data_IF_698918814867
#
_entry.id   IF_698918814867
#
_cell.length_a   1.000
_cell.length_b   1.000
_cell.length_c   1.000
_cell.angle_alpha   90.00
_cell.angle_beta   90.00
_cell.angle_gamma   90.00
#
_symmetry.space_group_name_H-M   'P 1'
#
loop_
_entity.id
_entity.type
_entity.pdbx_description
1 polymer ?
#
# COMPACT_ATOMS: atom_id res chain seq x y z
N UNK A 1 35.33 -9.93 20.56
CA UNK A 1 33.94 -10.76 19.88
C UNK A 1 33.31 -9.30 19.57
N UNK A 2 33.36 -9.12 18.34
CA UNK A 2 32.82 -8.00 17.92
C UNK A 2 31.33 -8.09 18.07
N UNK A 3 30.51 -7.03 18.70
CA UNK A 3 29.24 -6.71 18.78
C UNK A 3 28.78 -6.46 17.45
N UNK A 4 28.46 -7.12 16.68
CA UNK A 4 27.57 -6.71 15.78
C UNK A 4 26.26 -6.53 15.65
N UNK A 5 26.02 -4.85 15.99
CA UNK A 5 24.93 -4.13 16.31
C UNK A 5 24.57 -3.83 14.92
N UNK A 6 23.19 -4.72 14.73
CA UNK A 6 22.46 -4.74 14.17
C UNK A 6 21.74 -3.28 14.05
N UNK A 7 22.29 -2.24 13.17
CA UNK A 7 21.75 -1.00 12.50
C UNK A 7 20.71 -1.82 11.90
N UNK A 8 19.32 -1.30 12.57
CA UNK A 8 18.53 -1.24 11.56
C UNK A 8 18.15 -0.30 10.10
N UNK A 9 19.20 -0.02 9.78
CA UNK A 9 19.37 0.65 8.61
C UNK A 9 19.72 0.33 7.15
N UNK A 10 20.03 -1.19 7.30
CA UNK A 10 20.46 -1.75 6.07
C UNK A 10 18.58 -2.27 5.61
N UNK A 11 18.02 -1.49 4.41
CA UNK A 11 16.64 -1.91 3.59
C UNK A 11 17.66 -3.41 3.01
N UNK A 12 16.47 -4.47 3.72
CA UNK A 12 17.32 -5.83 2.94
C UNK A 12 17.56 -5.61 1.94
N UNK A 13 18.66 -5.87 1.40
CA UNK A 13 18.89 -6.16 -0.41
C UNK A 13 18.09 -7.36 -0.49
N UNK A 14 16.90 -6.88 -0.97
CA UNK A 14 16.38 -8.25 -1.46
C UNK A 14 14.90 -8.36 -1.73
N UNK A 15 13.68 -7.15 -2.16
CA UNK A 15 12.28 -7.28 -2.28
C UNK A 15 12.16 -8.41 -2.67
N UNK A 16 12.68 -8.36 -4.27
CA UNK A 16 12.63 -9.69 -4.78
C UNK A 16 12.89 -10.92 -4.15
N UNK A 17 14.08 -11.42 -3.24
CA UNK A 17 14.63 -12.33 -2.55
C UNK A 17 13.16 -12.65 -1.63
N UNK A 18 12.77 -12.12 -1.08
CA UNK A 18 11.55 -12.07 -0.01
C UNK A 18 10.68 -12.64 -0.96
N UNK A 19 10.14 -11.75 -2.06
CA UNK A 19 8.65 -12.15 -2.94
C UNK A 19 9.22 -13.61 -3.40
N UNK A 20 10.02 -14.05 -3.94
CA UNK A 20 10.29 -15.38 -4.26
C UNK A 20 10.15 -16.49 -3.24
N UNK A 21 10.69 -16.11 -1.89
CA UNK A 21 10.68 -17.18 -0.93
C UNK A 21 8.95 -17.10 -0.35
N UNK A 22 8.10 -15.87 -0.52
CA UNK A 22 6.96 -16.42 -0.77
C UNK A 22 6.22 -16.82 -1.58
N UNK A 23 6.56 -16.74 -3.02
CA UNK A 23 5.56 -17.23 -3.86
C UNK A 23 5.45 -18.68 -3.64
N UNK A 24 6.17 -19.69 -3.29
CA UNK A 24 5.74 -20.82 -2.91
C UNK A 24 4.53 -21.40 -1.99
N UNK A 25 4.25 -20.22 -0.62
CA UNK A 25 3.04 -20.35 -0.34
C UNK A 25 1.73 -20.11 -0.99
N UNK A 26 2.06 -19.23 -1.74
CA UNK A 26 0.80 -18.77 -2.69
C UNK A 26 0.52 -19.57 -4.26
N UNK A 27 1.49 -20.39 -4.19
CA UNK A 27 1.28 -21.53 -5.46
C UNK A 27 2.31 -22.49 -5.23
N UNK A 28 1.48 -23.52 -3.81
CA UNK A 28 1.70 -24.62 -3.08
C UNK A 28 1.99 -25.67 -4.26
N UNK A 29 2.52 -26.79 -4.83
CA UNK A 29 2.94 -28.01 -5.23
C UNK A 29 1.66 -29.00 -4.72
N UNK A 30 1.38 -28.92 -3.90
CA UNK A 30 0.87 -29.95 -3.72
C UNK A 30 -0.73 -29.81 -3.97
N UNK A 31 -1.34 -28.33 -3.93
CA UNK A 31 -2.54 -28.28 -3.52
C UNK A 31 -3.47 -27.79 -5.01
N UNK A 32 -3.91 -28.39 -5.70
CA UNK A 32 -4.79 -28.15 -7.00
C UNK A 32 -5.66 -27.16 -6.54
N UNK A 33 -6.51 -26.90 -5.49
CA UNK A 33 -7.48 -26.03 -5.27
C UNK A 33 -7.16 -24.55 -5.13
N UNK A 34 -5.88 -24.63 -4.40
CA UNK A 34 -4.77 -22.94 -4.73
C UNK A 34 -4.31 -22.73 -5.61
N UNK A 35 -4.15 -23.43 -6.67
CA UNK A 35 -4.01 -23.31 -7.89
C UNK A 35 -5.44 -22.92 -8.89
N UNK A 36 -6.11 -23.68 -8.60
CA UNK A 36 -7.41 -23.38 -9.64
C UNK A 36 -7.66 -21.83 -8.96
N UNK A 37 -7.75 -21.16 -7.80
CA UNK A 37 -8.65 -19.95 -7.13
C UNK A 37 -7.45 -19.15 -7.44
N UNK A 38 -5.69 -19.34 -7.62
CA UNK A 38 -5.32 -18.56 -8.29
C UNK A 38 -5.49 -18.12 -9.45
N UNK A 39 -5.46 -18.87 -10.71
CA UNK A 39 -6.04 -18.78 -11.61
C UNK A 39 -7.30 -18.10 -11.71
N UNK A 40 -8.18 -18.47 -11.32
CA UNK A 40 -9.44 -17.71 -11.33
C UNK A 40 -9.19 -16.38 -10.93
N UNK A 41 -8.60 -16.12 -10.02
CA UNK A 41 -8.86 -14.70 -9.50
C UNK A 41 -7.56 -13.96 -10.34
N UNK A 42 -6.51 -14.59 -10.78
CA UNK A 42 -5.87 -13.57 -12.39
C UNK A 42 -7.05 -13.86 -13.11
N UNK A 43 -7.67 -14.59 -13.72
CA UNK A 43 -8.54 -14.48 -14.71
C UNK A 43 -9.56 -13.02 -14.63
N UNK A 44 -9.96 -13.00 -13.02
CA UNK A 44 -11.29 -12.03 -12.97
C UNK A 44 -10.51 -10.48 -12.61
N UNK A 45 -8.93 -10.59 -12.37
CA UNK A 45 -8.32 -9.47 -12.22
C UNK A 45 -7.97 -8.99 -13.86
N UNK A 46 -7.40 -9.86 -14.63
CA UNK A 46 -7.39 -9.21 -16.71
C UNK A 46 -8.88 -8.78 -16.93
N UNK A 47 -10.34 -9.71 -16.70
CA UNK A 47 -11.03 -8.96 -17.03
C UNK A 47 -11.50 -8.10 -16.27
N UNK A 48 -11.42 -7.29 -15.11
CA UNK A 48 -11.98 -6.40 -14.53
C UNK A 48 -10.76 -5.44 -15.30
N UNK A 49 -9.46 -5.13 -15.13
CA UNK A 49 -8.79 -4.30 -15.81
C UNK A 49 -8.93 -4.20 -17.48
N UNK A 50 -9.13 -4.85 -18.01
CA UNK A 50 -9.63 -4.91 -19.69
C UNK A 50 -11.39 -4.34 -19.48
N UNK A 51 -11.79 -4.25 -18.80
CA UNK A 51 -13.48 -3.47 -19.22
C UNK A 51 -12.81 -2.23 -18.46
N UNK A 52 -12.19 -1.81 -17.27
CA UNK A 52 -11.53 -0.63 -16.61
C UNK A 52 -10.80 0.01 -17.72
N UNK A 53 -9.71 -0.26 -18.36
CA UNK A 53 -9.49 0.43 -19.40
C UNK A 53 -10.00 0.60 -21.11
N UNK A 54 -11.36 -0.25 -20.54
CA UNK A 54 -12.56 0.17 -22.01
C UNK A 54 -13.41 1.07 -21.61
N UNK A 55 -13.89 1.44 -20.54
CA UNK A 55 -14.48 1.99 -19.89
C UNK A 55 -14.92 3.49 -20.48
N UNK A 56 -13.60 4.28 -20.45
CA UNK A 56 -13.53 5.66 -21.11
C UNK A 56 -13.90 5.48 -22.55
N UNK A 57 -13.96 4.68 -23.10
CA UNK A 57 -13.89 4.71 -24.75
C UNK A 57 -15.51 4.69 -25.21
N UNK A 58 -16.12 4.02 -23.95
CA UNK A 58 -17.71 4.29 -23.93
C UNK A 58 -18.16 5.64 -23.58
N UNK A 59 -17.46 6.17 -22.26
CA UNK A 59 -17.80 7.67 -22.24
C UNK A 59 -17.54 8.72 -23.20
N UNK A 60 -16.21 8.38 -23.97
CA UNK A 60 -16.04 8.71 -24.86
C UNK A 60 -17.11 9.31 -26.41
N UNK A 61 -17.43 7.75 -26.64
CA UNK A 61 -18.61 7.66 -27.68
C UNK A 61 -20.11 7.94 -27.25
N UNK A 62 -20.13 8.15 -25.95
CA UNK A 62 -21.14 9.04 -25.65
C UNK A 62 -21.35 10.68 -25.37
N UNK A 63 -20.30 10.94 -25.33
CA UNK A 63 -19.88 12.71 -25.26
C UNK A 63 -19.80 12.64 -27.29
N UNK A 64 -18.85 12.21 -28.12
CA UNK A 64 -19.34 12.19 -29.48
C UNK A 64 -20.43 12.67 -30.11
N UNK A 65 -21.68 11.64 -29.77
CA UNK A 65 -22.98 11.57 -30.08
C UNK A 65 -23.58 12.99 -29.25
N UNK A 66 -23.02 13.47 -28.37
CA UNK A 66 -24.25 14.48 -28.26
C UNK A 66 -23.74 15.60 -28.29
N UNK A 67 -22.39 15.81 -29.07
CA UNK A 67 -21.78 16.87 -29.67
C UNK A 67 -22.06 17.20 -30.59
N UNK A 68 -22.36 16.03 -31.79
CA UNK A 68 -22.92 16.34 -32.66
C UNK A 68 -22.09 15.75 -34.23
N UNK A 69 -20.94 15.29 -33.64
CA UNK A 69 -20.15 14.89 -34.56
C UNK A 69 -20.12 13.05 -34.90
N UNK A 70 -21.05 13.34 -34.87
CA UNK A 70 -21.49 11.43 -34.56
C UNK A 70 -22.77 11.17 -36.09
N UNK A 71 -22.21 10.33 -37.40
CA UNK A 71 -23.04 9.89 -38.25
C UNK A 71 -24.65 9.61 -38.00
N UNK A 72 -25.05 10.15 -38.90
CA UNK A 72 -27.01 10.60 -38.52
C UNK A 72 -27.53 9.16 -38.34
N UNK A 73 -27.21 8.00 -38.39
CA UNK A 73 -27.70 6.94 -37.83
C UNK A 73 -28.02 6.63 -36.70
N UNK A 74 -27.12 7.43 -36.20
CA UNK A 74 -27.02 7.68 -34.32
C UNK A 74 -28.45 8.28 -33.50
N UNK A 75 -28.66 9.20 -34.93
CA UNK A 75 -30.22 9.73 -34.20
C UNK A 75 -31.52 8.94 -34.39
N UNK A 76 -31.62 7.95 -35.00
CA UNK A 76 -33.05 7.07 -34.99
C UNK A 76 -32.94 5.87 -33.88
N UNK A 77 -31.82 6.61 -32.56
CA UNK A 77 -31.36 5.65 -31.27
C UNK A 77 -31.47 6.97 -30.59
N UNK A 78 -32.84 7.23 -29.82
CA UNK A 78 -32.99 7.85 -28.57
C UNK A 78 -32.15 7.15 -27.34
N UNK A 79 -31.82 5.38 -27.63
CA UNK A 79 -31.07 4.75 -27.05
C UNK A 79 -29.23 5.10 -27.65
N UNK A 80 -28.99 5.50 -28.09
CA UNK A 80 -27.83 5.76 -28.51
C UNK A 80 -26.86 6.45 -27.09
N UNK A 81 -27.06 8.06 -27.13
CA UNK A 81 -26.03 8.58 -25.84
C UNK A 81 -26.81 8.01 -24.92
N UNK A 82 -28.13 7.86 -24.14
CA UNK A 82 -28.53 7.21 -22.99
C UNK A 82 -27.70 5.75 -22.99
N UNK A 83 -27.81 4.93 -24.06
CA UNK A 83 -27.55 3.38 -23.77
C UNK A 83 -25.86 3.42 -23.52
N UNK A 84 -25.16 4.26 -24.41
CA UNK A 84 -23.49 4.61 -23.92
C UNK A 84 -23.36 4.87 -22.79
N UNK A 85 -24.27 5.37 -22.13
CA UNK A 85 -24.02 6.09 -20.94
C UNK A 85 -23.99 5.29 -19.83
N UNK A 86 -25.70 4.29 -19.77
CA UNK A 86 -26.08 3.12 -19.47
C UNK A 86 -24.83 1.95 -19.06
N UNK A 87 -24.18 1.75 -20.47
CA UNK A 87 -23.08 0.83 -21.08
C UNK A 87 -21.88 1.10 -19.57
N UNK A 88 -21.63 2.63 -19.93
CA UNK A 88 -20.82 2.94 -19.40
C UNK A 88 -20.72 2.79 -17.59
N UNK A 89 -21.92 3.12 -17.72
CA UNK A 89 -22.14 2.59 -15.31
C UNK A 89 -21.85 1.13 -15.77
N UNK A 90 -22.46 0.26 -16.26
CA UNK A 90 -22.67 -0.77 -16.38
C UNK A 90 -21.13 -1.47 -16.35
N UNK A 91 -20.14 -0.99 -17.48
CA UNK A 91 -18.95 -1.20 -17.37
C UNK A 91 -18.39 -1.50 -16.28
N UNK A 92 -18.62 0.19 -15.54
CA UNK A 92 -17.78 0.82 -14.37
C UNK A 92 -18.31 -0.47 -13.23
N UNK A 93 -19.69 -0.38 -12.77
CA UNK A 93 -19.96 -1.52 -12.04
C UNK A 93 -19.54 -2.80 -12.22
N UNK A 94 -18.90 -3.28 -13.33
CA UNK A 94 -18.79 -4.56 -13.72
C UNK A 94 -17.07 -5.07 -13.39
N UNK A 95 -16.53 -3.92 -14.03
CA UNK A 95 -15.17 -3.84 -13.58
C UNK A 95 -15.12 -3.83 -12.05
N UNK A 96 -15.86 -2.96 -11.10
CA UNK A 96 -15.76 -3.52 -9.60
C UNK A 96 -15.86 -4.82 -9.41
N UNK A 97 -17.10 -4.97 -9.62
CA UNK A 97 -17.87 -6.44 -9.31
C UNK A 97 -16.48 -7.79 -9.86
N UNK A 98 -15.99 -7.45 -11.05
CA UNK A 98 -14.90 -8.46 -11.41
C UNK A 98 -13.48 -8.09 -10.13
N UNK A 99 -13.35 -7.10 -9.94
CA UNK A 99 -12.19 -6.52 -8.42
C UNK A 99 -12.72 -7.27 -7.24
N UNK A 100 -13.90 -6.95 -6.55
CA UNK A 100 -14.32 -7.89 -5.84
C UNK A 100 -14.42 -9.35 -6.03
N UNK A 101 -15.11 -10.13 -6.89
CA UNK A 101 -14.92 -11.10 -7.21
C UNK A 101 -13.56 -12.00 -6.97
N UNK A 102 -12.32 -11.06 -7.45
CA UNK A 102 -10.87 -11.80 -7.51
C UNK A 102 -10.72 -11.24 -6.07
N UNK A 103 -10.98 -10.08 -5.44
CA UNK A 103 -10.87 -10.29 -3.71
C UNK A 103 -11.10 -11.03 -2.95
N UNK A 104 -12.06 -11.88 -2.90
CA UNK A 104 -12.92 -12.78 -1.97
C UNK A 104 -12.65 -14.49 -2.79
N UNK A 105 -11.89 -14.50 -4.05
CA UNK A 105 -11.68 -15.81 -4.29
C UNK A 105 -10.48 -15.58 -3.78
N UNK A 106 -9.40 -14.91 -4.05
CA UNK A 106 -8.02 -14.93 -3.74
C UNK A 106 -8.03 -15.01 -2.40
N UNK A 107 -9.15 -14.01 -1.23
CA UNK A 107 -9.04 -14.39 0.56
C UNK A 107 -8.54 -15.27 1.07
N UNK A 108 -8.85 -16.58 0.41
CA UNK A 108 -8.99 -18.15 0.88
C UNK A 108 -7.70 -18.52 0.46
N UNK A 109 -7.34 -17.64 -0.77
CA UNK A 109 -5.75 -18.25 -0.49
C UNK A 109 -4.36 -17.33 0.13
N UNK A 110 -4.75 -16.19 0.27
CA UNK A 110 -3.64 -15.36 1.05
C UNK A 110 -4.24 -15.58 2.54
N UNK A 111 -4.99 -16.18 3.47
CA UNK A 111 -5.07 -15.88 4.57
C UNK A 111 -4.87 -17.71 5.10
N UNK A 112 -4.71 -19.05 3.70
CA UNK A 112 -4.06 -20.15 3.97
C UNK A 112 -2.77 -20.17 3.95
N UNK A 113 -1.64 -18.72 2.98
CA UNK A 113 -0.92 -18.30 2.71
C UNK A 113 0.28 -17.98 4.25
N UNK A 114 -0.76 -17.03 4.67
CA UNK A 114 -0.17 -16.50 5.66
C UNK A 114 -0.14 -17.62 7.18
N UNK A 115 -1.32 -18.09 6.88
CA UNK A 115 -1.40 -19.31 8.31
C UNK A 115 0.04 -20.29 7.93
N UNK A 116 -0.07 -20.56 6.97
CA UNK A 116 1.39 -21.64 6.61
C UNK A 116 2.76 -20.83 7.25
N UNK A 117 2.80 -19.50 6.92
CA UNK A 117 3.90 -18.64 7.17
C UNK A 117 4.04 -18.58 8.88
N UNK A 118 3.28 -18.03 9.42
CA UNK A 118 2.85 -18.32 10.96
C UNK A 118 3.04 -19.01 11.44
N UNK A 119 3.05 -20.38 11.28
CA UNK A 119 3.15 -21.79 11.59
C UNK A 119 4.77 -22.10 11.45
N UNK A 120 4.97 -22.40 10.47
CA UNK A 120 6.57 -22.14 9.99
C UNK A 120 7.52 -21.45 10.86
N UNK A 121 7.02 -20.42 11.10
CA UNK A 121 7.51 -19.00 11.69
C UNK A 121 7.90 -19.29 13.02
N UNK A 122 6.83 -19.71 13.88
CA UNK A 122 6.18 -20.33 15.46
C UNK A 122 7.02 -21.19 15.59
N UNK A 123 7.48 -22.60 14.27
CA UNK A 123 8.18 -23.87 14.30
C UNK A 123 9.35 -23.72 14.74
N UNK A 124 9.61 -22.51 13.71
CA UNK A 124 11.69 -22.03 13.94
C UNK A 124 11.76 -21.99 14.82
N UNK A 125 10.83 -20.60 15.97
CA UNK A 125 11.57 -19.81 16.64
C UNK A 125 11.55 -21.11 17.74
N UNK A 126 10.71 -22.03 18.18
CA UNK A 126 10.81 -23.44 19.32
C UNK A 126 11.82 -23.98 18.82
N UNK A 127 12.50 -24.12 17.82
CA UNK A 127 13.99 -24.83 17.63
C UNK A 127 15.08 -23.85 17.40
N UNK A 128 14.85 -22.71 18.01
CA UNK A 128 16.34 -22.16 18.63
C UNK A 128 16.69 -22.38 19.59
N UNK A 129 18.36 -21.68 19.87
CA UNK A 129 18.84 -22.17 21.00
C UNK A 129 18.28 -21.89 22.89
N UNK A 130 17.85 -22.74 23.35
CA UNK A 130 18.12 -22.21 24.93
C UNK A 130 18.24 -20.72 25.53
N UNK A 131 19.84 -20.52 24.66
CA UNK A 131 20.51 -19.13 24.69
C UNK A 131 19.99 -18.38 24.34
N UNK A 132 19.34 -18.23 22.85
CA UNK A 132 17.99 -17.46 22.39
C UNK A 132 17.14 -17.25 23.50
N UNK A 133 16.31 -18.18 24.12
CA UNK A 133 15.34 -17.94 24.96
C UNK A 133 15.60 -16.98 25.90
N UNK A 134 16.54 -17.30 26.84
CA UNK A 134 16.76 -16.93 27.73
C UNK A 134 17.21 -15.77 28.06
N UNK A 135 18.18 -15.28 26.77
CA UNK A 135 18.79 -14.05 26.50
C UNK A 135 17.63 -12.66 26.38
N UNK A 136 16.65 -13.05 25.73
CA UNK A 136 15.41 -12.32 25.67
C UNK A 136 14.31 -11.79 26.64
N UNK A 137 14.15 -10.73 26.88
CA UNK A 137 12.70 -10.42 27.56
C UNK A 137 11.68 -11.04 26.79
N UNK A 138 10.72 -12.27 27.39
CA UNK A 138 9.74 -12.75 26.64
C UNK A 138 8.84 -11.96 25.96
N UNK A 139 8.31 -10.91 26.64
CA UNK A 139 7.36 -9.64 26.14
C UNK A 139 7.92 -9.21 24.95
N UNK A 140 9.22 -8.70 24.75
CA UNK A 140 9.73 -8.28 23.88
C UNK A 140 10.00 -9.62 22.46
N UNK A 141 10.23 -10.58 22.91
CA UNK A 141 10.33 -11.41 21.49
C UNK A 141 8.74 -12.10 20.88
N UNK A 142 8.08 -12.10 21.98
CA UNK A 142 6.81 -11.91 21.16
C UNK A 142 5.85 -11.20 20.67
N UNK A 143 6.07 -9.65 20.88
CA UNK A 143 6.28 -8.45 19.65
C UNK A 143 6.44 -8.26 18.88
N UNK A 144 8.10 -9.50 18.64
CA UNK A 144 8.62 -9.11 17.43
C UNK A 144 8.09 -10.02 16.61
N UNK A 145 7.49 -11.10 16.75
CA UNK A 145 7.04 -12.26 16.21
C UNK A 145 5.77 -11.82 15.71
N UNK A 146 4.74 -11.68 16.63
CA UNK A 146 3.46 -10.94 16.18
C UNK A 146 3.44 -9.61 15.10
N UNK A 147 4.74 -8.89 15.62
CA UNK A 147 4.87 -7.24 14.53
C UNK A 147 5.09 -8.10 13.28
N UNK A 148 6.32 -9.44 13.50
CA UNK A 148 7.39 -9.89 11.66
C UNK A 148 6.11 -10.15 11.22
N UNK A 149 4.94 -11.61 11.89
CA UNK A 149 4.00 -12.28 10.94
C UNK A 149 3.06 -11.39 10.31
N UNK A 150 2.37 -9.80 10.95
CA UNK A 150 1.94 -8.80 10.26
C UNK A 150 2.44 -8.12 9.49
N UNK A 151 3.54 -7.80 9.18
CA UNK A 151 4.33 -7.39 8.14
C UNK A 151 4.84 -8.37 6.74
N UNK A 152 4.86 -9.61 7.19
CA UNK A 152 5.01 -10.11 6.08
C UNK A 152 3.68 -10.23 5.32
N UNK A 153 2.38 -10.49 5.95
CA UNK A 153 0.94 -10.73 5.81
C UNK A 153 1.01 -9.06 4.93
N UNK A 154 1.19 -8.15 5.43
CA UNK A 154 1.12 -7.08 4.51
C UNK A 154 1.29 -6.38 3.17
N UNK A 155 2.64 -6.93 3.32
CA UNK A 155 3.66 -7.16 2.19
C UNK A 155 3.22 -7.74 1.51
N UNK A 156 2.42 -8.85 1.71
CA UNK A 156 2.14 -10.09 0.90
C UNK A 156 0.73 -9.41 0.09
N UNK A 157 -0.20 -9.28 0.92
CA UNK A 157 -1.49 -8.11 0.32
C UNK A 157 -1.23 -7.24 -0.49
N UNK A 158 -0.49 -6.27 0.30
CA UNK A 158 -0.08 -5.57 -0.88
C UNK A 158 0.77 -5.42 -1.93
N UNK A 159 1.41 -6.29 -2.11
CA UNK A 159 1.70 -6.64 -3.16
C UNK A 159 0.92 -7.48 -4.51
N UNK A 160 0.14 -8.45 -3.80
CA UNK A 160 -0.51 -9.07 -4.57
C UNK A 160 -1.81 -8.62 -4.98
N UNK A 161 -2.56 -7.08 -4.32
CA UNK A 161 -3.90 -6.81 -4.37
C UNK A 161 -3.41 -5.15 -5.01
N UNK A 162 -2.38 -4.49 -4.64
CA UNK A 162 -2.80 -3.20 -5.24
C UNK A 162 -1.43 -3.03 -6.19
N UNK A 163 0.46 -3.54 -5.54
CA UNK A 163 0.86 -3.24 -7.04
C UNK A 163 0.77 -3.65 -8.27
N UNK A 164 0.45 -5.36 -8.00
CA UNK A 164 0.35 -6.02 -9.51
C UNK A 164 -0.16 -5.67 -10.40
N UNK A 165 -1.55 -5.02 -9.92
CA UNK A 165 -3.13 -5.07 -10.52
C UNK A 165 -2.57 -3.27 -11.28
N UNK A 166 -2.18 -2.51 -10.25
CA UNK A 166 -1.56 -1.00 -10.95
C UNK A 166 -0.73 -1.27 -11.60
N UNK A 167 0.41 -1.52 -11.75
CA UNK A 167 1.50 -2.62 -13.06
C UNK A 167 0.69 -2.95 -14.49
N UNK A 168 0.07 -3.73 -13.85
CA UNK A 168 -0.91 -4.21 -14.93
C UNK A 168 -2.20 -3.24 -15.89
N UNK A 169 -2.97 -2.62 -14.98
CA UNK A 169 -3.35 -1.46 -15.27
C UNK A 169 -2.67 -0.78 -16.32
N UNK A 170 -1.28 0.44 -15.72
CA UNK A 170 -0.77 1.15 -16.18
C UNK A 170 0.37 0.05 -17.59
N UNK A 171 0.59 -0.63 -17.56
CA UNK A 171 0.43 -1.34 -18.98
C UNK A 171 -0.49 -1.42 -19.70
N UNK A 172 -1.35 -1.71 -19.55
CA UNK A 172 -2.61 -1.60 -20.26
C UNK A 172 -2.70 -0.36 -20.96
N UNK A 173 -2.82 0.58 -20.36
CA UNK A 173 -3.13 1.92 -20.22
C UNK A 173 -2.41 2.92 -20.90
N UNK A 174 -0.91 2.88 -20.93
CA UNK A 174 0.35 2.76 -21.64
C UNK A 174 0.12 2.17 -23.44
N UNK A 175 -0.09 0.81 -23.22
CA UNK A 175 -0.32 0.30 -24.55
C UNK A 175 -1.75 1.00 -25.24
N UNK A 176 -2.68 1.05 -24.73
CA UNK A 176 -3.67 1.90 -25.25
C UNK A 176 -3.84 3.20 -26.26
N UNK A 177 -2.56 4.25 -24.93
CA UNK A 177 -2.03 5.28 -25.42
C UNK A 177 -1.06 5.22 -26.57
N UNK A 178 -0.42 3.91 -26.99
CA UNK A 178 0.25 3.94 -27.89
C UNK A 178 -0.39 3.32 -29.08
N UNK A 179 -1.50 3.12 -29.19
CA UNK A 179 -1.96 2.58 -30.22
C UNK A 179 -3.53 3.23 -30.78
N UNK A 180 -3.93 3.96 -29.61
CA UNK A 180 -4.74 5.01 -29.78
C UNK A 180 -4.65 6.46 -30.26
N UNK A 181 -3.68 6.79 -29.18
CA UNK A 181 -3.22 7.94 -29.52
C UNK A 181 -1.22 8.19 -30.27
N UNK A 182 -1.35 9.53 -30.23
CA UNK A 182 0.23 10.07 -30.70
C UNK A 182 1.18 9.38 -29.38
N UNK A 183 2.81 8.97 -30.25
CA UNK A 183 3.71 8.55 -28.81
C UNK A 183 4.14 9.50 -27.96
N UNK A 184 4.03 10.98 -28.53
CA UNK A 184 3.81 12.30 -27.46
C UNK A 184 3.12 12.24 -26.64
N UNK A 185 2.07 11.95 -26.49
CA UNK A 185 1.49 11.36 -25.49
C UNK A 185 1.85 10.63 -24.57
N UNK A 186 2.14 9.04 -25.01
CA UNK A 186 2.76 8.57 -24.18
C UNK A 186 3.99 9.05 -23.28
N UNK A 187 4.49 9.54 -23.87
CA UNK A 187 6.01 10.38 -23.43
C UNK A 187 5.81 10.97 -22.50
N UNK A 188 4.72 12.22 -22.19
CA UNK A 188 4.62 12.83 -21.53
C UNK A 188 3.88 12.13 -20.18
N UNK A 189 3.14 11.17 -20.26
CA UNK A 189 2.27 10.35 -18.89
C UNK A 189 3.41 9.61 -18.87
N UNK A 190 4.56 9.11 -18.91
CA UNK A 190 5.93 8.22 -19.04
C UNK A 190 6.32 9.12 -17.82
N UNK A 191 7.03 10.61 -18.44
CA UNK A 191 7.80 11.57 -17.47
C UNK A 191 6.94 11.78 -16.23
N UNK A 192 5.59 11.74 -16.22
CA UNK A 192 4.44 12.24 -15.38
C UNK A 192 4.96 11.36 -14.07
N UNK A 193 4.95 9.66 -14.46
CA UNK A 193 4.88 8.71 -13.76
C UNK A 193 6.31 8.59 -13.22
N UNK A 194 6.82 8.78 -14.36
CA UNK A 194 8.54 8.72 -13.51
C UNK A 194 9.25 9.85 -12.54
N UNK A 195 8.25 10.99 -12.91
CA UNK A 195 8.66 12.22 -11.88
C UNK A 195 7.91 11.79 -10.41
N UNK A 196 6.60 11.19 -10.56
CA UNK A 196 5.79 11.31 -9.80
C UNK A 196 6.23 10.24 -8.30
N UNK A 197 6.85 9.15 -9.13
CA UNK A 197 7.78 7.60 -8.64
C UNK A 197 8.74 8.30 -7.62
N UNK A 198 9.62 9.01 -8.55
CA UNK A 198 10.85 9.63 -8.01
C UNK A 198 10.44 10.49 -6.87
N UNK A 199 9.96 11.48 -7.11
CA UNK A 199 9.52 12.44 -6.27
C UNK A 199 8.57 11.88 -5.11
N UNK A 200 8.08 10.57 -5.03
CA UNK A 200 7.26 9.96 -3.95
C UNK A 200 8.26 9.18 -3.15
N UNK A 201 9.01 8.23 -3.76
CA UNK A 201 10.39 7.48 -3.04
C UNK A 201 11.02 8.19 -2.21
N UNK A 202 11.93 9.68 -2.72
CA UNK A 202 12.58 10.14 -2.23
C UNK A 202 12.03 11.23 -0.97
N UNK A 203 10.69 11.49 -0.74
CA UNK A 203 10.30 12.16 0.07
C UNK A 203 9.81 11.29 1.14
N UNK A 204 9.18 10.21 0.37
CA UNK A 204 8.76 9.17 1.63
C UNK A 204 9.99 9.04 2.46
N UNK A 205 11.34 8.43 1.90
CA UNK A 205 12.61 8.29 2.25
C UNK A 205 12.95 9.14 3.63
N UNK A 206 12.68 10.26 3.76
CA UNK A 206 13.12 11.41 4.28
C UNK A 206 12.06 11.29 5.55
N UNK A 207 10.68 10.83 5.32
CA UNK A 207 9.58 10.91 5.57
C UNK A 207 9.72 9.54 7.19
N UNK A 208 9.88 8.69 6.52
CA UNK A 208 10.51 7.56 7.48
C UNK A 208 10.94 8.14 8.29
N UNK A 209 12.43 8.73 8.67
CA UNK A 209 13.41 9.67 9.47
C UNK A 209 12.21 10.49 10.35
N UNK A 210 11.59 10.97 9.74
CA UNK A 210 11.25 12.13 10.69
C UNK A 210 9.90 11.20 11.95
N UNK A 211 9.01 10.06 10.81
CA UNK A 211 8.73 9.04 12.00
C UNK A 211 8.82 8.20 13.00
N UNK A 212 10.18 7.96 12.87
CA UNK A 212 11.29 7.56 13.71
C UNK A 212 11.42 8.33 14.74
N UNK A 213 11.76 9.52 14.56
CA UNK A 213 11.96 10.45 15.61
C UNK A 213 10.63 10.13 16.87
N UNK A 214 9.65 10.57 16.19
CA UNK A 214 7.78 10.79 16.61
C UNK A 214 8.27 9.29 17.45
N UNK A 215 8.19 8.32 16.56
CA UNK A 215 8.17 7.08 17.83
C UNK A 215 9.01 7.00 18.82
N UNK A 216 10.07 7.55 18.28
CA UNK A 216 11.51 7.21 19.76
C UNK A 216 10.83 8.31 20.84
N UNK A 217 9.78 9.29 20.55
CA UNK A 217 9.71 10.38 21.70
C UNK A 217 8.38 9.59 22.39
N UNK A 218 7.68 9.15 21.44
CA UNK A 218 6.52 8.63 22.17
C UNK A 218 6.68 7.21 23.26
N UNK A 219 8.13 6.81 22.90
CA UNK A 219 7.96 5.69 23.20
C UNK A 219 8.88 5.96 24.83
N UNK A 220 9.31 6.93 24.81
CA UNK A 220 10.20 7.68 25.64
C UNK A 220 8.82 8.09 27.05
N UNK A 221 8.28 9.23 26.47
CA UNK A 221 6.66 9.61 26.78
C UNK A 221 6.10 8.50 27.85
N UNK A 222 5.81 7.27 26.74
CA UNK A 222 5.11 6.15 27.36
C UNK A 222 5.59 5.67 28.95
N UNK A 223 6.90 5.61 28.41
CA UNK A 223 7.71 5.14 29.51
C UNK A 223 8.32 5.33 30.79
N UNK A 224 7.91 6.88 30.40
CA UNK A 224 8.01 8.07 32.05
C UNK A 224 6.35 7.73 32.67
N UNK A 225 5.21 7.53 32.21
CA UNK A 225 4.37 7.46 32.40
C UNK A 225 4.12 6.08 32.97
N UNK A 226 4.74 4.85 32.72
CA UNK A 226 4.54 3.43 33.13
C UNK A 226 5.48 3.71 34.31
N UNK A 227 6.70 4.30 34.21
CA UNK A 227 7.38 3.90 35.46
C UNK A 227 6.77 4.80 36.54
N UNK A 228 6.08 6.01 36.49
CA UNK A 228 5.66 6.80 37.43
C UNK A 228 4.18 5.98 37.75
N UNK A 229 3.27 5.61 37.25
CA UNK A 229 2.46 4.82 37.60
C UNK A 229 2.90 3.21 38.11
N UNK A 230 3.74 2.83 38.16
CA UNK A 230 4.26 1.37 38.66
C UNK A 230 4.64 2.00 39.70
N UNK A 231 5.40 2.85 40.19
CA UNK A 231 5.63 3.90 41.46
C UNK A 231 5.31 4.62 42.01
N UNK A 232 3.85 4.02 41.59
CA UNK A 232 2.61 5.63 42.52
C UNK A 232 2.37 5.23 44.08
N UNK A 233 3.04 4.48 44.51
CA UNK A 233 3.32 4.44 46.00
C UNK A 233 4.50 5.19 46.41
N UNK A 234 5.80 5.41 45.58
CA UNK A 234 6.86 6.18 46.12
C UNK A 234 6.22 7.72 45.87
N UNK A 235 5.77 8.03 44.54
CA UNK A 235 5.07 9.47 43.52
C UNK A 235 4.26 9.66 45.36
N UNK A 236 3.80 9.16 45.74
CA UNK A 236 2.47 9.39 46.99
C UNK A 236 3.74 9.73 48.15
N UNK A 237 4.60 8.90 48.75
CA UNK A 237 5.37 9.24 49.51
C UNK A 237 6.17 10.50 49.77
N UNK A 238 6.35 11.07 48.11
CA UNK A 238 7.27 12.06 48.30
C UNK A 238 6.30 13.39 47.92
N UNK A 239 4.99 13.10 47.66
CA UNK A 239 4.32 14.22 47.24
C UNK A 239 4.88 15.18 45.85
N UNK A 240 5.63 14.00 44.68
CA UNK A 240 5.91 14.56 43.44
C UNK A 240 5.47 13.93 42.32
N UNK A 241 3.83 14.60 42.39
CA UNK A 241 2.83 14.31 41.46
C UNK A 241 3.41 15.67 40.51
N UNK A 242 3.31 16.93 40.93
CA UNK A 242 3.45 17.65 39.97
C UNK A 242 4.80 17.50 38.81
N UNK A 243 6.09 17.30 40.01
CA UNK A 243 7.35 17.04 39.28
C UNK A 243 7.25 15.84 38.40
N UNK A 244 6.76 14.67 38.57
CA UNK A 244 6.34 13.60 37.37
C UNK A 244 5.30 13.95 35.93
N UNK A 245 4.47 14.96 36.80
CA UNK A 245 3.50 15.54 35.53
C UNK A 245 4.68 16.14 34.91
N UNK A 246 5.35 17.11 34.90
CA UNK A 246 5.95 18.16 34.17
C UNK A 246 7.37 17.07 33.75
N UNK A 247 8.25 16.40 34.20
CA UNK A 247 8.35 15.25 33.52
C UNK A 247 7.76 14.36 31.78
N UNK A 248 6.65 14.40 32.27
CA UNK A 248 5.76 13.59 31.56
C UNK A 248 5.71 14.45 30.26
N UNK A 249 5.01 16.25 30.84
CA UNK A 249 5.01 16.99 29.62
C UNK A 249 5.91 17.25 28.45
N UNK A 250 7.21 17.65 29.78
CA UNK A 250 8.67 17.72 28.79
C UNK A 250 8.64 16.81 27.34
N UNK A 251 8.67 15.23 28.04
CA UNK A 251 8.96 14.44 26.78
C UNK A 251 7.69 14.90 25.73
N UNK A 252 6.20 14.69 26.34
CA UNK A 252 4.83 14.95 24.75
C UNK A 252 5.29 15.87 24.45
N UNK A 253 6.16 17.39 24.80
CA UNK A 253 6.26 18.44 23.96
C UNK A 253 7.27 17.88 22.83
N UNK A 254 8.35 16.94 22.91
CA UNK A 254 8.90 16.17 22.13
C UNK A 254 8.52 15.64 20.85
N UNK A 255 7.15 14.97 21.53
CA UNK A 255 6.66 14.24 20.40
C UNK A 255 5.71 15.24 19.91
N UNK A 256 5.20 16.25 20.33
CA UNK A 256 4.11 17.07 19.64
C UNK A 256 5.08 17.68 18.27
N UNK A 257 6.48 18.26 18.60
CA UNK A 257 7.07 18.72 17.53
C UNK A 257 7.32 17.94 16.50
N UNK A 258 7.55 16.52 16.65
CA UNK A 258 7.89 15.41 16.42
C UNK A 258 6.46 14.84 15.36
N UNK A 259 5.49 14.85 16.05
CA UNK A 259 4.36 14.87 15.45
C UNK A 259 3.72 15.65 14.17
N UNK A 260 3.52 17.10 14.41
CA UNK A 260 3.68 17.99 13.57
C UNK A 260 4.35 18.32 12.48
N UNK A 261 5.46 17.76 12.50
CA UNK A 261 6.74 17.54 11.57
C UNK A 261 6.15 16.35 10.43
N UNK A 262 5.70 15.39 11.11
CA UNK A 262 5.19 13.99 10.33
C UNK A 262 3.95 14.59 9.74
N UNK A 263 2.86 15.70 10.28
CA UNK A 263 1.31 15.87 9.68
C UNK A 263 1.97 17.04 8.16
N UNK A 264 3.22 17.92 8.48
CA UNK A 264 3.52 18.76 7.67
C UNK A 264 4.22 18.39 6.47
N UNK A 265 5.15 16.99 6.56
CA UNK A 265 5.57 16.49 5.73
C UNK A 265 4.86 15.87 5.13
N UNK A 266 3.23 14.64 5.40
CA UNK A 266 2.16 14.34 4.44
C UNK A 266 1.78 15.72 3.65
N UNK A 267 1.57 16.83 4.36
CA UNK A 267 0.64 17.34 3.60
C UNK A 267 1.17 17.93 2.32
N UNK A 268 2.72 18.34 2.52
CA UNK A 268 4.01 18.50 1.21
C UNK A 268 3.74 17.23 0.05
N UNK A 269 3.80 15.93 0.84
CA UNK A 269 3.91 15.06 -0.18
C UNK A 269 2.78 14.96 -0.84
N UNK A 270 1.51 15.03 -0.39
CA UNK A 270 0.26 15.04 -0.90
C UNK A 270 0.28 16.37 -2.20
N UNK A 271 0.56 17.30 -1.79
CA UNK A 271 0.57 18.69 -2.76
C UNK A 271 1.72 17.73 -3.70
N UNK A 272 2.55 17.80 -3.48
CA UNK A 272 3.35 17.52 -4.43
C UNK A 272 3.13 16.75 -5.53
N UNK A 273 2.40 15.77 -4.98
CA UNK A 273 1.92 14.61 -5.77
C UNK A 273 0.66 15.05 -6.62
N UNK A 274 -0.30 15.27 -5.95
CA UNK A 274 -1.11 16.82 -6.80
C UNK A 274 -0.49 17.53 -7.84
N UNK A 275 0.60 18.24 -7.42
CA UNK A 275 0.92 18.84 -8.68
C UNK A 275 1.74 18.01 -9.76
N UNK A 276 2.42 17.28 -9.37
CA UNK A 276 2.98 16.48 -10.42
C UNK A 276 1.87 15.72 -11.50
N UNK A 277 0.62 15.20 -11.12
CA UNK A 277 -0.11 14.74 -11.85
C UNK A 277 -0.88 16.06 -12.34
N UNK A 278 -1.11 16.58 -11.71
CA UNK A 278 -2.28 17.78 -12.17
C UNK A 278 -1.46 18.84 -13.62
N UNK A 279 -0.49 19.01 -13.46
CA UNK A 279 0.99 19.03 -13.93
C UNK A 279 0.79 18.69 -15.89
N UNK A 280 1.00 17.09 -15.28
CA UNK A 280 0.72 16.16 -16.65
C UNK A 280 -0.47 15.87 -17.09
N UNK A 281 -1.73 16.25 -16.54
CA UNK A 281 -2.58 16.36 -16.80
C UNK A 281 -3.25 17.82 -18.28
N UNK A 282 -2.57 18.84 -17.14
CA UNK A 282 -2.74 20.26 -18.10
C UNK A 282 -1.96 20.09 -19.75
N UNK A 283 -0.76 19.35 -19.54
CA UNK A 283 0.38 19.48 -20.69
C UNK A 283 -0.56 18.37 -21.53
N UNK A 284 -1.24 17.42 -21.10
CA UNK A 284 -1.97 16.52 -22.08
C UNK A 284 -2.94 17.15 -22.81
N UNK A 285 -3.96 17.60 -21.80
CA UNK A 285 -4.96 18.51 -22.45
C UNK A 285 -4.69 19.26 -23.22
N UNK A 286 -3.60 20.22 -23.29
CA UNK A 286 -3.19 21.31 -23.96
C UNK A 286 -2.58 20.76 -25.38
N UNK A 287 -2.21 19.67 -25.25
CA UNK A 287 -1.65 18.81 -26.64
C UNK A 287 -3.05 18.27 -27.88
N UNK A 288 -4.14 18.50 -26.74
CA UNK A 288 -5.50 17.54 -27.41
C UNK A 288 -5.76 18.58 -28.27
#
# INVERSE_FOLDING_TARGET
>A
MRHTTITTTEIPAGAMTTIRRVLPYLWPADHRWVKVRVVLAMAALILSKLVAVGTPFLYKGAVDLLSGDAPQAAWMLGAGAVGLTVAYGMARLLANGFQQLRDAIFARVGQRALRQLALETFTHIHRLSMRYHITRKTGGLSRVIERGVKGVEFLLRFMLFSIGPLILELAMVMAVLFFVFDVWYLSVVLVTITLYTIFTLRVTEWRVKIRKEMNDQDTDANQKAIDSLLNFETVKYFSAETREAARYDAAMAGYEQAALKTSYSLAFLNFGQAFIITSGLVIVMVMA
#
